data_IF_582624388917
#
_entry.id   IF_582624388917
#
_cell.length_a   1.000
_cell.length_b   1.000
_cell.length_c   1.000
_cell.angle_alpha   90.00
_cell.angle_beta   90.00
_cell.angle_gamma   90.00
#
_symmetry.space_group_name_H-M   'P 1'
#
loop_
_entity.id
_entity.type
_entity.pdbx_description
1 polymer ?
#
# COMPACT_ATOMS: atom_id res chain seq x y z
N UNK A 1 25.08 -0.46 20.69
CA UNK A 1 25.03 -0.73 18.74
C UNK A 1 25.06 -1.95 18.24
N UNK A 2 23.76 -2.06 17.38
CA UNK A 2 23.65 -3.37 16.93
C UNK A 2 22.52 -2.80 15.43
N UNK A 3 23.41 -2.52 14.34
CA UNK A 3 22.31 -2.91 12.88
C UNK A 3 20.90 -2.15 12.55
N UNK A 4 21.65 -1.04 12.17
CA UNK A 4 20.81 -0.68 11.25
C UNK A 4 20.98 -1.07 10.05
N UNK A 5 20.16 -2.04 9.58
CA UNK A 5 19.96 -2.75 8.36
C UNK A 5 18.65 -3.24 7.93
N UNK A 6 17.61 -3.56 9.12
CA UNK A 6 16.46 -3.90 8.65
C UNK A 6 15.52 -2.80 8.62
N UNK A 7 15.75 -1.90 8.28
CA UNK A 7 15.37 -0.64 8.27
C UNK A 7 14.56 -0.42 6.59
N UNK A 8 15.36 -0.92 5.98
CA UNK A 8 15.31 -0.78 3.89
C UNK A 8 14.35 -2.03 3.19
N UNK A 9 14.16 -2.70 3.66
CA UNK A 9 13.65 -3.82 2.67
C UNK A 9 12.69 -4.84 3.37
N UNK A 10 11.32 -4.84 3.73
CA UNK A 10 10.41 -5.22 3.30
C UNK A 10 9.24 -3.98 3.48
N UNK A 11 8.74 -3.82 1.85
CA UNK A 11 7.50 -3.05 2.06
C UNK A 11 6.44 -3.66 2.50
N UNK A 12 5.72 -3.69 3.94
CA UNK A 12 4.83 -4.30 4.65
C UNK A 12 3.63 -3.52 4.50
N UNK A 13 3.45 -2.39 3.33
CA UNK A 13 2.15 -1.80 3.09
C UNK A 13 1.77 -2.06 1.22
N UNK A 14 2.43 -3.12 0.60
CA UNK A 14 1.97 -3.24 -0.31
C UNK A 14 1.44 -5.08 -0.06
N UNK A 15 0.36 -5.29 -0.66
CA UNK A 15 0.24 -7.03 -1.29
C UNK A 15 -0.67 -7.32 -2.58
N UNK A 16 0.77 -8.17 -2.98
CA UNK A 16 -0.26 -8.93 -4.55
C UNK A 16 -1.48 -9.89 -3.85
N UNK A 17 -2.67 -9.75 -4.79
CA UNK A 17 -3.62 -10.22 -4.71
C UNK A 17 -4.10 -11.22 -5.43
N UNK A 18 -3.82 -10.60 -7.04
CA UNK A 18 -3.96 -11.72 -7.95
C UNK A 18 -3.15 -11.20 -8.97
N UNK A 19 -2.36 -12.46 -10.22
CA UNK A 19 -1.74 -12.40 -10.65
C UNK A 19 -2.48 -12.67 -12.40
N UNK A 20 -2.55 -11.72 -13.48
CA UNK A 20 -2.77 -11.78 -15.03
C UNK A 20 -1.82 -12.52 -15.52
N UNK A 21 0.05 -12.54 -15.03
CA UNK A 21 0.47 -13.63 -16.16
C UNK A 21 1.69 -13.72 -15.50
N UNK A 22 2.50 -14.66 -15.40
CA UNK A 22 4.05 -14.92 -14.78
C UNK A 22 4.87 -14.80 -15.13
N UNK A 23 6.12 -14.42 -15.23
CA UNK A 23 6.35 -13.69 -13.63
C UNK A 23 5.37 -11.91 -13.28
N UNK A 24 5.20 -11.83 -12.66
CA UNK A 24 4.72 -10.59 -11.91
C UNK A 24 5.32 -9.68 -11.55
N UNK A 25 5.66 -8.48 -11.67
CA UNK A 25 6.12 -7.66 -11.09
C UNK A 25 5.03 -6.44 -10.51
N UNK A 26 5.48 -6.23 -8.95
CA UNK A 26 4.56 -5.02 -8.81
C UNK A 26 5.70 -4.07 -7.93
N UNK A 27 5.80 -2.80 -8.28
CA UNK A 27 6.67 -1.90 -7.68
C UNK A 27 5.57 -0.85 -7.27
N UNK A 28 5.72 -0.27 -5.93
CA UNK A 28 4.94 0.73 -5.79
C UNK A 28 6.25 1.71 -4.41
N UNK A 29 6.21 3.46 -5.05
CA UNK A 29 6.92 4.15 -4.08
C UNK A 29 5.75 5.49 -3.72
N UNK A 30 6.07 5.88 -2.44
CA UNK A 30 4.88 6.66 -1.94
C UNK A 30 5.93 7.71 -1.54
N UNK A 31 5.40 8.92 -1.81
CA UNK A 31 5.82 10.70 -1.51
C UNK A 31 4.00 11.24 -0.98
N UNK A 32 4.40 11.24 0.60
CA UNK A 32 3.59 11.69 1.55
C UNK A 32 1.82 10.84 0.53
N UNK A 33 1.48 12.18 0.49
CA UNK A 33 -0.60 11.30 0.14
C UNK A 33 -0.12 10.85 -1.66
N UNK A 34 1.13 10.68 -2.18
CA UNK A 34 1.10 10.12 -3.43
C UNK A 34 1.51 8.83 -3.87
N UNK A 35 0.79 8.13 -4.25
CA UNK A 35 1.59 6.67 -4.77
C UNK A 35 1.53 6.36 -6.56
N UNK A 36 2.95 6.05 -6.48
CA UNK A 36 2.97 5.30 -7.86
C UNK A 36 3.38 4.09 -8.09
N UNK A 37 2.43 3.33 -8.41
CA UNK A 37 2.62 2.28 -8.61
C UNK A 37 2.75 1.73 -10.03
N UNK A 38 3.85 0.46 -10.36
CA UNK A 38 3.83 0.27 -11.49
C UNK A 38 3.55 -1.69 -11.34
N UNK A 39 2.27 -1.90 -11.87
CA UNK A 39 2.11 -3.22 -12.44
C UNK A 39 1.62 -3.58 -13.32
N UNK A 40 2.82 -5.03 -13.43
CA UNK A 40 2.96 -5.84 -14.59
C UNK A 40 2.79 -7.47 -14.88
N UNK A 41 1.60 -7.96 -14.98
CA UNK A 41 1.49 -9.35 -14.76
C UNK A 41 0.23 -9.85 -13.73
N UNK A 42 0.27 -8.24 -13.00
CA UNK A 42 -0.75 -8.13 -11.56
C UNK A 42 -1.78 -7.44 -11.61
N UNK A 43 -2.98 -8.64 -11.54
CA UNK A 43 -4.31 -7.89 -12.02
C UNK A 43 -4.93 -7.00 -10.59
N UNK A 44 -4.64 -7.62 -9.16
CA UNK A 44 -5.14 -7.38 -8.19
C UNK A 44 -4.18 -7.06 -6.91
N UNK A 45 -3.84 -5.60 -6.43
CA UNK A 45 -3.44 -5.42 -5.60
C UNK A 45 -4.11 -4.25 -4.09
N UNK A 46 -3.09 -4.62 -3.19
CA UNK A 46 -3.54 -3.71 -2.06
C UNK A 46 -2.66 -2.88 -1.54
N UNK A 47 -2.71 -1.71 -1.38
CA UNK A 47 -1.41 -0.49 -0.66
C UNK A 47 -2.26 -0.26 1.41
N UNK A 48 -2.10 -0.57 1.69
CA UNK A 48 -2.17 -0.51 3.59
C UNK A 48 -1.10 1.08 3.52
N UNK A 49 -2.28 1.88 4.47
CA UNK A 49 -2.07 3.14 4.53
C UNK A 49 -1.74 3.38 6.14
N UNK A 50 -0.24 4.18 6.35
CA UNK A 50 -0.53 4.30 7.82
C UNK A 50 -0.54 5.84 8.13
N UNK A 51 -1.34 6.17 9.19
CA UNK A 51 -1.54 7.42 9.68
C UNK A 51 -0.34 8.33 10.04
N UNK A 52 0.63 8.01 10.19
CA UNK A 52 2.26 8.33 10.60
C UNK A 52 2.72 8.73 9.19
N UNK A 53 2.30 8.49 8.46
CA UNK A 53 2.70 8.54 6.66
C UNK A 53 1.61 9.11 5.72
N UNK A 54 0.60 8.82 5.79
CA UNK A 54 -0.28 9.68 5.15
C UNK A 54 -0.81 10.81 5.57
N UNK A 55 -1.59 11.65 5.10
CA UNK A 55 -2.55 12.59 5.74
C UNK A 55 -3.68 12.72 5.22
N UNK A 56 -4.50 11.50 5.98
CA UNK A 56 -6.45 11.43 5.56
C UNK A 56 -6.99 12.35 5.87
N UNK A 57 -5.87 13.61 6.02
CA UNK A 57 -7.53 15.10 5.69
C UNK A 57 -7.74 15.86 4.46
N UNK A 58 -6.17 15.17 3.65
CA UNK A 58 -5.80 15.27 2.46
C UNK A 58 -6.58 14.33 1.26
N UNK A 59 -6.55 14.67 0.01
CA UNK A 59 -6.80 13.49 -1.04
C UNK A 59 -5.58 12.64 -1.14
N UNK A 60 -5.64 11.30 -1.37
CA UNK A 60 -5.21 10.47 -1.47
C UNK A 60 -5.21 10.03 -2.84
N UNK A 61 -3.91 10.09 -3.32
CA UNK A 61 -3.26 9.99 -5.17
C UNK A 61 -2.93 8.71 -5.05
N UNK A 62 -3.79 7.95 -6.33
CA UNK A 62 -2.73 7.06 -6.60
C UNK A 62 -2.73 7.24 -8.28
N UNK A 63 -1.54 6.82 -8.82
CA UNK A 63 -1.22 6.90 -9.83
C UNK A 63 -0.87 5.31 -10.65
N UNK A 64 -1.53 4.24 -11.28
CA UNK A 64 -0.85 2.59 -11.97
C UNK A 64 -0.66 3.19 -13.33
N UNK A 65 0.52 2.40 -13.68
CA UNK A 65 1.40 2.39 -14.61
C UNK A 65 1.62 3.87 -15.33
N UNK A 66 1.00 5.01 -14.33
CA UNK A 66 1.19 6.61 -14.95
C UNK A 66 -0.47 7.11 -15.04
N UNK A 67 -1.54 5.95 -14.81
CA UNK A 67 -2.67 6.70 -14.58
C UNK A 67 -3.17 6.37 -13.24
N UNK A 68 -3.72 7.32 -13.50
CA UNK A 68 -4.92 8.00 -11.77
C UNK A 68 -5.75 7.26 -11.79
N UNK A 69 -5.67 6.28 -10.84
CA UNK A 69 -7.07 5.54 -10.58
C UNK A 69 -7.82 5.84 -9.10
N UNK A 70 -6.98 6.58 -8.54
CA UNK A 70 -7.42 7.27 -7.10
C UNK A 70 -6.92 8.68 -6.98
N UNK A 71 -7.82 9.57 -6.43
CA UNK A 71 -7.85 10.91 -5.82
C UNK A 71 -8.75 11.17 -5.39
N UNK A 72 -8.77 10.88 -4.02
CA UNK A 72 -10.00 11.21 -2.88
C UNK A 72 -9.75 11.27 -1.89
N UNK A 73 -10.83 11.93 -0.77
CA UNK A 73 -10.20 11.59 0.53
C UNK A 73 -10.58 10.18 1.25
N UNK A 74 -9.47 9.33 1.78
CA UNK A 74 -9.46 7.79 1.92
C UNK A 74 -10.11 7.96 3.86
N UNK A 75 -11.73 7.58 3.74
CA UNK A 75 -11.39 7.35 5.16
C UNK A 75 -11.05 6.20 5.85
N UNK A 76 -10.46 6.42 7.65
CA UNK A 76 -9.62 5.58 8.20
C UNK A 76 -11.04 4.21 8.82
N UNK A 77 -10.56 3.07 8.05
CA UNK A 77 -11.52 2.12 9.27
C UNK A 77 -10.88 1.30 9.88
N UNK A 78 -11.71 1.41 11.19
CA UNK A 78 -11.10 0.68 12.62
C UNK A 78 -10.80 -0.29 12.30
N UNK A 79 -11.68 -1.61 11.80
CA UNK A 79 -11.93 -2.57 11.90
C UNK A 79 -11.03 -3.37 10.92
N UNK A 80 -10.58 -2.79 9.93
CA UNK A 80 -9.12 -3.12 8.95
C UNK A 80 -8.17 -3.01 10.41
N UNK A 81 -8.01 -2.19 11.14
CA UNK A 81 -6.83 -1.68 11.68
C UNK A 81 -6.84 -3.17 13.09
N UNK A 82 -7.85 -3.20 13.50
CA UNK A 82 -7.82 -4.77 14.12
C UNK A 82 -7.18 -5.91 13.63
N UNK A 83 -7.53 -6.05 12.69
CA UNK A 83 -7.11 -7.07 11.55
C UNK A 83 -5.59 -7.57 10.88
N UNK A 84 -4.91 -6.14 11.01
CA UNK A 84 -3.73 -6.22 10.48
C UNK A 84 -2.70 -6.23 11.48
N UNK A 85 -3.47 -5.84 12.74
CA UNK A 85 -2.62 -5.74 14.11
C UNK A 85 -2.23 -6.60 14.63
N UNK A 86 -3.13 -7.95 14.59
CA UNK A 86 -3.22 -9.30 15.22
C UNK A 86 -2.35 -10.29 14.29
N UNK A 87 -2.46 -9.73 12.81
CA UNK A 87 -1.73 -10.78 12.04
C UNK A 87 0.08 -9.72 12.04
N UNK A 88 0.19 -9.14 12.03
CA UNK A 88 1.83 -8.87 12.17
C UNK A 88 2.89 -8.68 12.95
N UNK A 89 2.12 -9.18 14.53
CA UNK A 89 2.51 -8.61 15.68
C UNK A 89 3.63 -7.96 15.48
N UNK A 90 4.02 -7.01 14.98
CA UNK A 90 4.67 -5.96 15.15
C UNK A 90 3.72 -4.50 15.64
N UNK A 91 3.36 -4.07 16.85
CA UNK A 91 2.47 -2.94 16.82
C UNK A 91 3.23 -1.90 16.66
N UNK A 92 4.16 -1.70 16.11
CA UNK A 92 4.94 -0.38 15.25
C UNK A 92 4.42 -0.04 13.83
N UNK A 93 3.55 -0.71 13.18
CA UNK A 93 2.66 -0.20 11.75
C UNK A 93 0.99 -1.06 11.92
N UNK A 94 0.34 0.55 12.41
CA UNK A 94 -1.37 0.12 12.18
C UNK A 94 -1.51 1.02 10.88
N UNK A 95 -1.76 -0.05 10.04
CA UNK A 95 -2.49 0.35 8.93
C UNK A 95 -3.92 0.96 9.34
N UNK A 96 -4.70 1.88 9.15
CA UNK A 96 -5.81 2.39 9.50
C UNK A 96 -6.36 2.15 8.32
N UNK A 97 -6.17 2.25 6.89
CA UNK A 97 -6.93 1.88 5.47
C UNK A 97 -6.09 1.18 4.64
N UNK A 98 -7.16 0.51 4.01
CA UNK A 98 -6.46 -0.31 2.97
C UNK A 98 -7.30 -0.10 1.93
N UNK A 99 -6.55 -0.09 0.20
CA UNK A 99 -7.10 0.60 -0.73
C UNK A 99 -6.66 -0.84 -1.70
N UNK A 100 -8.04 -1.59 -2.35
CA UNK A 100 -7.74 -2.71 -2.94
C UNK A 100 -7.89 -1.80 -4.73
N UNK A 101 -7.02 -2.37 -4.94
CA UNK A 101 -6.69 -1.63 -6.52
C UNK A 101 -6.36 -2.58 -7.72
N UNK A 102 -7.34 -2.50 -9.20
CA UNK A 102 -7.36 -3.46 -10.20
C UNK A 102 -5.97 -2.44 -11.36
N UNK A 103 -5.15 -3.54 -12.08
CA UNK A 103 -4.68 -3.01 -13.13
C UNK A 103 -5.23 -3.74 -14.36
N UNK A 104 -5.84 -2.54 -15.05
CA UNK A 104 -6.48 -2.64 -16.57
C UNK A 104 -4.97 -3.06 -17.28
N UNK A 105 -4.69 -4.55 -17.68
CA UNK A 105 -3.76 -4.70 -18.30
C UNK A 105 -4.46 -5.90 -18.94
#
# INVERSE_FOLDING_TARGET
MADRADKFNRNSWIQIDSLSQNPGLLKATRTSNEFEVVARGVSDFTLLLNPEEVDFSQPIQVNVNGENVLNELVSEDIETMVQWAVRDLDRAMLFTAELNLSSDE
#
